data_IF_725059642298
#
_entry.id   IF_725059642298
#
_cell.length_a   1.000
_cell.length_b   1.000
_cell.length_c   1.000
_cell.angle_alpha   90.00
_cell.angle_beta   90.00
_cell.angle_gamma   90.00
#
_symmetry.space_group_name_H-M   'P 1'
#
loop_
_entity.id
_entity.type
_entity.pdbx_description
1 polymer ?
#
# COMPACT_ATOMS: atom_id res chain seq x y z
N UNK A 1 -17.88 -3.32 3.82
CA UNK A 1 -17.29 -3.90 3.08
C UNK A 1 -17.88 -3.54 1.93
N UNK A 2 -18.57 -4.94 1.41
CA UNK A 2 -19.43 -5.44 0.26
C UNK A 2 -20.61 -4.13 -0.58
N UNK A 3 -20.90 -3.69 0.57
CA UNK A 3 -21.99 -2.49 -0.14
C UNK A 3 -21.05 -1.15 -0.54
N UNK A 4 -19.57 -1.01 -0.36
CA UNK A 4 -18.74 -0.06 -0.65
C UNK A 4 -18.11 -0.71 -2.04
N UNK A 5 -17.74 -1.79 -1.94
CA UNK A 5 -17.38 -2.74 -2.72
C UNK A 5 -17.88 -3.01 -4.03
N UNK A 6 -18.97 -3.11 -4.15
CA UNK A 6 -20.61 -3.13 -5.02
C UNK A 6 -20.50 -1.66 -5.73
N UNK A 7 -20.50 -0.30 -4.90
CA UNK A 7 -20.72 0.61 -5.48
C UNK A 7 -19.17 1.20 -6.48
N UNK A 8 -18.79 0.60 -5.56
CA UNK A 8 -17.14 1.43 -6.57
C UNK A 8 -16.90 0.42 -8.06
N UNK A 9 -17.20 -0.89 -7.72
CA UNK A 9 -17.43 -1.80 -8.77
C UNK A 9 -18.01 -1.13 -10.27
N UNK A 10 -19.65 -0.98 -9.55
CA UNK A 10 -20.35 -0.59 -10.77
C UNK A 10 -19.74 0.98 -11.43
N UNK A 11 -19.28 1.96 -10.28
CA UNK A 11 -18.82 3.21 -10.86
C UNK A 11 -17.39 3.00 -12.04
N UNK A 12 -16.65 2.10 -11.45
CA UNK A 12 -15.55 1.90 -12.23
C UNK A 12 -15.99 1.35 -13.09
N UNK A 13 -16.68 0.04 -13.50
CA UNK A 13 -17.05 -0.10 -14.54
C UNK A 13 -17.54 0.35 -15.81
N UNK A 14 -17.98 1.66 -15.47
CA UNK A 14 -18.83 2.38 -16.03
C UNK A 14 -18.28 3.43 -16.83
N UNK A 15 -16.92 4.31 -15.69
CA UNK A 15 -15.82 5.22 -15.76
C UNK A 15 -15.25 4.83 -17.13
N UNK A 16 -14.62 3.51 -17.10
CA UNK A 16 -13.36 2.64 -17.65
C UNK A 16 -14.05 1.43 -18.59
N UNK A 17 -14.89 1.40 -19.58
CA UNK A 17 -15.65 -0.11 -20.56
C UNK A 17 -15.12 -0.91 -21.08
N UNK A 18 -14.98 -2.14 -20.39
CA UNK A 18 -14.31 -3.01 -21.08
C UNK A 18 -13.17 -3.47 -19.38
N UNK A 19 -12.93 -2.30 -18.81
CA UNK A 19 -11.79 -3.41 -17.21
C UNK A 19 -12.60 -4.19 -16.52
N UNK A 20 -11.82 -4.96 -15.91
CA UNK A 20 -12.21 -6.37 -14.95
C UNK A 20 -12.24 -5.38 -13.96
N UNK A 21 -12.26 -5.83 -12.81
CA UNK A 21 -12.67 -5.20 -10.99
C UNK A 21 -12.49 -6.85 -10.52
N UNK A 22 -11.11 -6.35 -9.72
CA UNK A 22 -10.94 -7.64 -8.36
C UNK A 22 -11.08 -6.80 -6.90
N UNK A 23 -11.82 -7.08 -6.14
CA UNK A 23 -12.07 -6.62 -4.72
C UNK A 23 -11.66 -7.95 -3.78
N UNK A 24 -11.24 -7.46 -2.57
CA UNK A 24 -11.43 -7.91 -1.58
C UNK A 24 -12.40 -9.39 -0.87
N UNK A 25 -13.82 -8.31 -1.49
CA UNK A 25 -14.89 -9.13 -1.02
C UNK A 25 -15.29 -9.68 -2.05
N UNK A 26 -15.01 -10.03 -3.22
CA UNK A 26 -15.28 -11.01 -4.49
C UNK A 26 -14.64 -12.31 -4.51
N UNK A 27 -15.76 -13.30 -4.03
CA UNK A 27 -15.30 -14.59 -4.60
C UNK A 27 -14.79 -15.27 -5.94
N UNK A 28 -14.90 -14.04 -7.34
CA UNK A 28 -14.54 -14.86 -8.55
C UNK A 28 -13.59 -13.70 -8.89
N UNK A 29 -12.82 -13.16 -8.79
CA UNK A 29 -11.56 -12.67 -9.18
C UNK A 29 -11.27 -12.91 -10.52
N UNK A 30 -10.61 -12.16 -11.64
CA UNK A 30 -9.91 -12.24 -12.42
C UNK A 30 -8.59 -12.20 -12.03
N UNK A 31 -7.71 -13.61 -12.97
CA UNK A 31 -6.27 -13.78 -12.47
C UNK A 31 -5.83 -12.66 -13.28
N UNK A 32 -6.08 -12.74 -14.65
CA UNK A 32 -5.41 -11.53 -15.98
C UNK A 32 -6.46 -10.57 -16.48
N UNK A 33 -6.08 -9.51 -17.09
CA UNK A 33 -6.34 -8.25 -18.22
C UNK A 33 -5.66 -7.26 -18.21
N UNK A 34 -5.47 -6.81 -19.18
CA UNK A 34 -4.94 -5.78 -19.76
C UNK A 34 -5.41 -4.48 -19.07
N UNK A 35 -6.38 -4.12 -18.35
CA UNK A 35 -7.22 -3.19 -17.28
C UNK A 35 -7.44 -3.71 -16.48
N UNK A 36 -7.09 -3.70 -15.13
CA UNK A 36 -7.75 -4.16 -14.03
C UNK A 36 -7.99 -2.93 -13.14
N UNK A 37 -9.34 -2.76 -12.57
CA UNK A 37 -9.27 -2.39 -10.98
C UNK A 37 -9.33 -3.15 -10.05
N UNK A 38 -8.58 -2.82 -8.96
CA UNK A 38 -8.10 -3.58 -7.83
C UNK A 38 -8.70 -2.48 -6.45
N UNK A 39 -9.95 -3.09 -5.79
CA UNK A 39 -10.16 -2.56 -4.90
C UNK A 39 -9.98 -3.32 -3.34
N UNK A 40 -9.71 -2.69 -2.70
CA UNK A 40 -9.91 -2.35 -1.27
C UNK A 40 -10.98 -1.76 -0.43
N UNK A 41 -12.38 -1.83 -0.30
CA UNK A 41 -13.49 -1.11 -0.21
C UNK A 41 -13.11 -0.61 1.52
N UNK A 42 -12.82 -1.17 2.46
CA UNK A 42 -12.23 -0.64 4.25
C UNK A 42 -11.07 -1.18 4.32
N UNK A 43 -9.99 -1.12 3.86
CA UNK A 43 -8.35 -1.38 4.40
C UNK A 43 -8.37 -1.04 5.72
N UNK A 44 -8.34 -1.71 6.66
CA UNK A 44 -8.39 -1.89 7.90
C UNK A 44 -9.90 -1.76 9.00
N UNK A 45 -10.11 -3.04 8.24
CA UNK A 45 -11.60 -3.54 8.67
C UNK A 45 -11.36 -3.65 10.31
N UNK A 46 -10.52 -4.25 10.60
CA UNK A 46 -10.47 -4.16 11.96
C UNK A 46 -10.22 -2.77 12.92
N UNK A 47 -9.53 -1.56 12.27
CA UNK A 47 -9.70 -0.11 12.97
C UNK A 47 -11.26 0.04 12.91
N UNK A 48 -11.62 0.20 11.50
CA UNK A 48 -13.01 0.86 11.30
C UNK A 48 -14.26 -0.35 11.99
N UNK A 49 -14.13 -1.61 12.30
CA UNK A 49 -15.30 -1.90 13.39
C UNK A 49 -14.57 -1.79 14.98
N UNK A 50 -13.44 -0.96 15.28
CA UNK A 50 -13.15 -0.41 16.65
C UNK A 50 -12.91 1.03 16.74
N UNK A 51 -13.64 1.66 15.74
CA UNK A 51 -14.41 3.31 15.73
C UNK A 51 -12.52 3.70 15.98
N UNK A 52 -11.80 3.02 15.25
CA UNK A 52 -10.16 4.01 16.04
C UNK A 52 -10.17 4.87 14.77
N UNK A 53 -10.68 5.37 13.71
CA UNK A 53 -10.66 5.49 12.57
C UNK A 53 -9.37 6.04 11.75
N UNK A 54 -8.95 4.95 11.25
CA UNK A 54 -7.71 4.99 10.85
C UNK A 54 -7.80 4.05 9.79
N UNK A 55 -8.86 3.68 9.16
CA UNK A 55 -9.50 2.86 8.25
C UNK A 55 -9.07 4.12 6.50
N UNK A 56 -9.18 3.06 5.58
CA UNK A 56 -9.08 4.30 4.01
C UNK A 56 -10.18 2.99 3.06
N UNK A 57 -10.06 3.89 1.87
CA UNK A 57 -10.69 3.29 0.32
C UNK A 57 -9.13 3.33 -0.10
N UNK A 58 -9.11 1.82 -0.69
CA UNK A 58 -7.78 1.75 -1.65
C UNK A 58 -8.28 1.04 -3.38
N UNK A 59 -7.75 2.23 -4.11
CA UNK A 59 -8.24 2.02 -5.54
C UNK A 59 -7.14 1.98 -6.52
N UNK A 60 -6.72 0.95 -7.16
CA UNK A 60 -5.63 1.06 -8.36
C UNK A 60 -5.94 0.41 -9.21
N UNK A 61 -5.55 1.00 -10.45
CA UNK A 61 -5.91 0.69 -11.90
C UNK A 61 -4.48 -0.20 -12.17
N UNK A 62 -4.58 -1.26 -12.50
CA UNK A 62 -3.34 -2.34 -13.12
C UNK A 62 -3.44 -1.86 -14.52
N UNK A 63 -2.60 -2.15 -14.96
CA UNK A 63 -2.47 -1.75 -16.92
C UNK A 63 -1.23 -2.27 -16.92
N UNK A 64 -1.69 -3.48 -17.86
CA UNK A 64 -0.27 -4.35 -18.75
C UNK A 64 0.67 -4.70 -17.62
N UNK A 65 -0.48 -5.28 -16.34
CA UNK A 65 0.48 -6.46 -15.49
C UNK A 65 1.33 -5.22 -14.34
N UNK A 66 1.12 -3.98 -14.51
CA UNK A 66 1.73 -3.15 -13.23
C UNK A 66 0.87 -1.96 -13.01
N UNK A 67 0.74 -1.41 -11.12
CA UNK A 67 -0.01 -0.57 -10.97
C UNK A 67 0.19 1.03 -11.62
N UNK A 68 -0.69 1.30 -12.44
CA UNK A 68 -1.07 2.65 -13.60
C UNK A 68 -1.08 4.03 -12.65
N UNK A 69 -2.37 3.59 -12.03
CA UNK A 69 -2.81 4.48 -11.39
C UNK A 69 -3.56 4.32 -9.92
N UNK A 70 -3.48 4.97 -9.07
CA UNK A 70 -3.92 5.11 -7.63
C UNK A 70 -4.53 6.21 -6.95
N UNK A 71 -5.31 5.51 -5.78
CA UNK A 71 -5.94 6.17 -5.28
C UNK A 71 -6.56 5.64 -3.81
N UNK A 72 -6.24 6.47 -2.59
CA UNK A 72 -6.36 6.05 -1.13
C UNK A 72 -7.20 7.37 -0.57
N UNK A 73 -7.96 7.04 0.00
CA UNK A 73 -9.04 8.22 0.86
C UNK A 73 -9.34 8.14 2.07
N UNK A 74 -8.99 8.36 2.97
CA UNK A 74 -8.93 8.53 4.14
C UNK A 74 -9.95 9.17 4.97
N UNK A 75 -11.27 8.75 5.02
CA UNK A 75 -12.62 9.59 5.31
C UNK A 75 -12.42 10.13 6.49
N UNK A 76 -11.83 9.84 7.31
CA UNK A 76 -11.91 10.22 8.69
C UNK A 76 -10.90 11.63 8.98
N UNK A 77 -10.07 11.89 8.21
CA UNK A 77 -9.39 13.01 7.96
C UNK A 77 -9.77 13.92 6.30
N UNK A 78 -10.46 13.21 5.52
CA UNK A 78 -10.83 13.92 4.48
C UNK A 78 -9.66 14.03 3.44
N UNK A 79 -8.79 13.43 3.42
CA UNK A 79 -7.21 12.91 2.81
C UNK A 79 -7.59 12.26 1.33
N UNK A 80 -7.42 12.80 0.58
CA UNK A 80 -7.49 11.90 -0.80
C UNK A 80 -5.72 12.04 -1.59
N UNK A 81 -5.16 10.81 -1.66
CA UNK A 81 -3.78 10.37 -1.60
C UNK A 81 -4.54 10.37 -3.31
N UNK A 82 -3.65 10.32 -4.47
CA UNK A 82 -3.53 10.17 -6.06
C UNK A 82 -2.79 10.15 -6.72
N UNK A 83 -2.57 9.45 -7.54
CA UNK A 83 -1.66 9.41 -8.61
C UNK A 83 -1.77 8.61 -9.81
N UNK A 84 -1.21 9.07 -10.64
CA UNK A 84 -0.88 7.99 -12.49
C UNK A 84 0.45 8.06 -12.79
N UNK A 85 0.99 7.19 -13.16
CA UNK A 85 1.93 7.57 -13.45
C UNK A 85 2.69 8.47 -14.72
N UNK A 86 3.74 9.19 -14.78
CA UNK A 86 4.14 10.17 -15.02
C UNK A 86 3.43 11.71 -15.46
N UNK A 87 2.31 11.62 -14.02
CA UNK A 87 1.52 13.09 -13.73
C UNK A 87 1.95 13.40 -12.52
N UNK A 88 2.87 12.82 -11.40
CA UNK A 88 3.31 13.24 -10.03
C UNK A 88 2.24 12.71 -8.90
N UNK A 89 2.14 12.79 -7.92
CA UNK A 89 1.62 12.15 -6.75
C UNK A 89 0.79 13.50 -5.86
N UNK A 90 -0.16 13.51 -5.72
CA UNK A 90 -1.38 14.50 -4.89
C UNK A 90 -1.95 14.00 -3.84
N UNK A 91 -1.88 15.30 -2.69
CA UNK A 91 -2.80 15.09 -1.39
C UNK A 91 -3.64 16.18 -1.79
N UNK A 92 -5.33 16.29 -1.84
CA UNK A 92 -6.11 17.38 -1.89
C UNK A 92 -5.79 17.99 -2.80
N UNK A 93 -4.78 17.64 -3.88
CA UNK A 93 -4.83 18.47 -5.28
C UNK A 93 -3.47 19.31 -4.84
N UNK A 94 -2.85 18.98 -3.73
CA UNK A 94 -1.48 19.57 -3.83
C UNK A 94 -0.37 18.75 -3.69
N UNK A 95 0.57 19.03 -4.52
CA UNK A 95 1.48 17.77 -4.87
C UNK A 95 2.50 17.46 -3.50
N UNK A 96 2.65 15.96 -3.57
CA UNK A 96 3.45 15.70 -2.32
C UNK A 96 4.69 15.14 -2.60
N UNK A 97 5.87 14.08 -1.65
CA UNK A 97 6.57 14.29 -2.22
C UNK A 97 7.06 13.63 -0.33
N UNK A 98 7.69 12.21 -1.17
CA UNK A 98 8.51 11.27 0.28
C UNK A 98 8.99 12.57 1.07
N UNK A 99 10.27 12.07 2.32
CA UNK A 99 10.86 12.70 3.53
C UNK A 99 11.84 12.73 2.64
N UNK A 100 13.03 14.07 3.26
CA UNK A 100 14.73 13.80 2.84
C UNK A 100 15.56 13.27 4.26
N UNK A 101 14.27 12.30 4.91
CA UNK A 101 15.42 12.02 6.65
C UNK A 101 15.94 10.42 5.92
N UNK A 102 17.02 10.37 6.90
CA UNK A 102 17.71 9.28 6.55
C UNK A 102 17.21 8.11 7.49
N UNK A 103 17.85 6.91 7.29
CA UNK A 103 17.23 5.57 8.01
C UNK A 103 17.39 6.04 9.43
N UNK A 104 18.20 6.89 10.43
CA UNK A 104 18.31 6.69 11.81
C UNK A 104 17.40 7.86 12.13
N UNK A 105 16.84 8.72 11.68
CA UNK A 105 16.11 9.57 11.52
C UNK A 105 14.26 8.95 11.27
N UNK A 106 14.14 7.87 10.36
CA UNK A 106 13.33 6.95 10.24
C UNK A 106 12.19 6.61 10.91
N UNK A 107 10.96 6.55 10.36
CA UNK A 107 9.83 5.73 11.21
C UNK A 107 9.51 4.53 10.55
N UNK A 108 9.31 3.41 10.82
CA UNK A 108 9.01 1.94 10.14
C UNK A 108 7.61 1.74 10.13
N UNK A 109 6.99 1.83 9.39
CA UNK A 109 5.52 1.36 9.34
C UNK A 109 5.40 -0.33 9.09
N UNK A 110 4.95 -0.91 9.96
CA UNK A 110 4.43 -2.37 9.35
C UNK A 110 3.89 -3.19 10.75
N UNK A 111 3.01 -4.16 9.85
CA UNK A 111 2.24 -5.02 10.67
C UNK A 111 2.43 -6.38 10.71
N UNK A 112 2.21 -7.13 11.76
CA UNK A 112 2.78 -8.72 12.22
C UNK A 112 1.80 -9.99 11.59
N UNK A 113 1.61 -9.28 10.23
CA UNK A 113 0.79 -10.66 9.38
C UNK A 113 -0.79 -10.74 10.11
N UNK A 114 -1.55 -10.22 10.14
CA UNK A 114 -2.49 -10.58 11.02
C UNK A 114 -3.12 -11.66 10.73
N UNK A 115 -3.26 -12.67 9.43
CA UNK A 115 -3.62 -13.80 9.16
C UNK A 115 -2.81 -14.97 9.25
N UNK A 116 -1.86 -14.82 9.25
CA UNK A 116 -1.33 -15.81 9.78
C UNK A 116 0.40 -16.01 10.33
N UNK A 117 -0.10 -15.87 12.15
CA UNK A 117 0.91 -15.84 13.09
C UNK A 117 2.39 -16.82 12.79
N UNK A 118 2.42 -17.86 11.54
CA UNK A 118 3.59 -18.26 11.58
C UNK A 118 4.68 -17.31 10.84
N UNK A 119 4.16 -16.44 10.08
CA UNK A 119 5.17 -15.03 9.83
C UNK A 119 5.48 -14.33 10.90
N UNK A 120 5.24 -14.23 11.98
CA UNK A 120 5.42 -13.10 13.30
C UNK A 120 6.58 -13.43 13.84
N UNK A 121 6.97 -14.86 14.05
CA UNK A 121 8.97 -14.41 14.42
C UNK A 121 9.39 -13.85 13.15
N UNK A 122 9.60 -14.18 12.08
CA UNK A 122 10.49 -13.36 11.26
C UNK A 122 10.10 -11.67 11.24
N UNK A 123 9.01 -11.26 10.92
CA UNK A 123 8.72 -9.83 11.14
C UNK A 123 9.02 -9.20 12.15
N UNK A 124 8.78 -9.86 13.99
CA UNK A 124 9.57 -9.38 14.58
C UNK A 124 11.15 -9.19 14.57
N UNK A 125 11.62 -10.41 14.26
CA UNK A 125 13.35 -10.05 13.71
C UNK A 125 13.18 -8.82 12.98
N UNK A 126 12.73 -8.90 12.04
CA UNK A 126 13.02 -7.95 11.14
C UNK A 126 12.62 -6.31 11.89
N UNK A 127 11.35 -6.12 12.38
CA UNK A 127 10.80 -4.99 12.84
C UNK A 127 12.00 -4.57 14.18
N UNK A 128 12.21 -5.67 14.84
CA UNK A 128 13.33 -5.25 16.29
C UNK A 128 14.63 -4.85 15.28
N UNK A 129 15.43 -5.25 13.92
CA UNK A 129 16.90 -4.62 13.06
C UNK A 129 16.37 -3.16 12.93
N UNK A 130 15.24 -3.27 12.22
CA UNK A 130 15.43 -1.34 11.97
C UNK A 130 15.21 -0.73 13.08
N UNK A 131 14.20 -1.30 13.96
CA UNK A 131 13.87 -0.30 15.25
C UNK A 131 15.00 -0.07 16.14
N UNK A 132 15.96 -0.83 15.97
CA UNK A 132 17.62 -0.59 16.52
C UNK A 132 18.04 0.62 15.68
N UNK A 133 18.16 0.61 14.62
CA UNK A 133 19.03 1.60 13.98
C UNK A 133 18.09 2.91 12.94
N UNK A 134 16.90 3.18 13.56
CA UNK A 134 15.49 3.97 13.33
C UNK A 134 15.44 4.70 14.43
N UNK A 135 14.53 5.73 14.08
CA UNK A 135 13.97 6.56 15.16
C UNK A 135 12.47 5.52 16.15
N UNK A 136 11.87 5.22 15.22
CA UNK A 136 10.44 4.52 16.06
C UNK A 136 9.56 3.54 14.95
N UNK A 137 8.76 2.89 15.70
CA UNK A 137 7.95 2.22 14.80
C UNK A 137 6.64 2.45 15.32
N UNK A 138 5.77 2.68 13.88
CA UNK A 138 4.41 3.10 13.56
C UNK A 138 3.92 1.69 13.09
N UNK A 139 2.82 0.93 14.33
CA UNK A 139 2.06 0.01 13.51
C UNK A 139 0.27 0.28 13.53
N UNK A 140 0.18 1.06 12.77
CA UNK A 140 -1.59 1.25 12.60
C UNK A 140 -2.20 0.42 12.15
N UNK A 141 -1.74 -0.53 11.04
CA UNK A 141 -2.67 -2.18 10.51
C UNK A 141 -3.56 -1.50 9.77
N UNK A 142 -3.21 -0.37 8.78
CA UNK A 142 -3.56 0.11 7.85
C UNK A 142 -2.50 -0.11 6.54
N UNK A 143 -2.79 -1.24 5.60
CA UNK A 143 -1.33 -0.89 4.81
C UNK A 143 -1.65 0.24 3.90
N UNK A 144 -2.70 0.58 3.02
CA UNK A 144 -2.70 1.43 1.89
C UNK A 144 -2.49 2.63 2.64
N UNK A 145 -2.98 3.00 3.70
CA UNK A 145 -2.85 4.30 4.30
C UNK A 145 -1.32 4.58 5.02
N UNK A 146 0.12 3.79 5.18
CA UNK A 146 0.63 3.91 5.80
C UNK A 146 1.54 3.88 4.31
N UNK A 147 0.98 3.34 3.12
CA UNK A 147 2.05 3.78 2.19
C UNK A 147 1.43 4.82 1.59
N UNK A 148 0.93 5.22 1.95
CA UNK A 148 0.64 7.04 1.14
C UNK A 148 1.05 7.95 1.83
N UNK A 149 1.26 7.78 3.75
CA UNK A 149 1.93 8.40 4.42
C UNK A 149 3.01 8.53 4.16
N UNK A 150 3.89 7.28 3.72
CA UNK A 150 4.94 7.27 2.76
C UNK A 150 5.19 8.07 2.09
N UNK A 151 4.74 8.16 1.13
CA UNK A 151 4.36 9.02 -0.19
C UNK A 151 4.47 10.67 -0.09
N UNK A 152 4.03 11.19 1.35
CA UNK A 152 3.53 12.60 1.38
C UNK A 152 4.90 13.01 2.88
N UNK A 153 5.72 11.94 2.85
CA UNK A 153 6.96 11.97 3.99
C UNK A 153 6.50 12.56 5.77
N UNK A 154 5.35 11.56 5.72
CA UNK A 154 5.08 11.52 7.26
C UNK A 154 5.57 9.97 8.23
N UNK A 155 6.21 9.40 7.03
CA UNK A 155 6.80 7.82 7.29
C UNK A 155 8.02 7.44 6.44
N UNK A 156 9.05 6.98 6.65
CA UNK A 156 10.02 6.72 5.98
C UNK A 156 10.38 5.02 5.21
N UNK A 157 9.54 4.28 6.52
CA UNK A 157 10.69 3.11 5.71
C UNK A 157 9.24 1.89 5.95
N UNK A 158 8.80 1.43 4.99
CA UNK A 158 7.39 0.35 5.06
C UNK A 158 7.88 -1.03 5.10
N UNK A 159 7.56 -2.07 5.39
CA UNK A 159 7.24 -3.73 5.52
C UNK A 159 6.51 -4.56 6.10
N UNK A 160 5.93 -5.29 4.59
CA UNK A 160 5.29 -6.35 5.29
C UNK A 160 5.46 -7.89 4.71
N UNK A 161 5.76 -8.60 5.30
CA UNK A 161 5.89 -10.47 4.59
C UNK A 161 4.65 -10.78 3.80
N UNK A 162 3.53 -10.26 4.05
CA UNK A 162 2.41 -10.81 3.48
C UNK A 162 0.98 -9.89 3.45
N UNK A 163 0.80 -9.13 2.84
CA UNK A 163 -0.30 -8.45 2.53
C UNK A 163 -0.52 -9.09 0.80
N UNK A 164 -2.24 -8.04 0.68
CA UNK A 164 -2.85 -8.69 -0.62
C UNK A 164 -2.85 -7.76 -1.46
N UNK A 165 -2.86 -8.21 -3.17
CA UNK A 165 -3.24 -6.99 -3.74
C UNK A 165 -3.62 -5.72 -3.99
N UNK A 166 -5.23 -5.33 -3.25
CA UNK A 166 -5.66 -4.72 -2.68
C UNK A 166 -5.32 -3.74 -1.91
N UNK A 167 -4.39 -4.03 -0.67
CA UNK A 167 -4.27 -3.67 0.25
C UNK A 167 -2.55 -2.66 -0.28
N UNK A 168 -2.18 -2.57 -1.16
CA UNK A 168 -0.64 -1.95 -2.36
C UNK A 168 -0.94 -1.22 -3.98
N UNK A 169 -2.05 -2.15 -4.47
CA UNK A 169 -2.58 -1.15 -5.88
C UNK A 169 -2.61 0.06 -6.11
N UNK A 170 -3.57 0.38 -5.16
CA UNK A 170 -4.05 1.97 -4.89
C UNK A 170 -2.61 3.00 -4.38
N UNK A 171 -1.97 2.03 -3.47
CA UNK A 171 -0.29 2.89 -3.03
C UNK A 171 0.59 3.00 -3.77
N UNK A 172 1.22 2.13 -4.56
CA UNK A 172 1.83 1.57 -5.29
C UNK A 172 2.64 2.96 -6.22
N UNK A 173 1.50 3.84 -7.18
CA UNK A 173 1.99 4.07 -7.91
C UNK A 173 2.06 5.92 -6.87
N UNK A 174 1.54 6.06 -6.26
CA UNK A 174 1.34 7.16 -5.44
C UNK A 174 2.79 7.25 -4.94
N UNK A 175 3.44 6.27 -4.15
CA UNK A 175 4.62 6.63 -3.62
C UNK A 175 5.62 6.45 -4.68
N UNK A 176 5.58 5.51 -5.87
CA UNK A 176 6.88 6.14 -7.44
C UNK A 176 6.66 7.85 -7.69
N UNK A 177 5.35 7.84 -8.00
CA UNK A 177 5.08 9.08 -8.22
C UNK A 177 5.68 10.57 -7.10
N UNK A 178 5.34 10.19 -5.61
CA UNK A 178 6.17 11.06 -4.93
C UNK A 178 7.70 10.96 -4.79
N UNK A 179 8.35 9.65 -5.73
CA UNK A 179 9.76 10.06 -5.74
C UNK A 179 10.12 9.11 -4.71
N UNK A 180 9.26 8.09 -3.96
CA UNK A 180 9.83 7.09 -3.12
C UNK A 180 10.17 5.32 -4.08
N UNK A 181 10.85 4.54 -3.24
CA UNK A 181 11.01 3.23 -3.66
C UNK A 181 9.92 2.45 -3.32
N UNK A 182 9.81 1.39 -3.68
CA UNK A 182 8.81 0.21 -3.34
C UNK A 182 9.19 -1.07 -4.51
N UNK A 183 9.03 -2.55 -3.87
CA UNK A 183 9.41 -3.42 -4.42
C UNK A 183 8.63 -4.48 -3.72
N UNK A 184 7.83 -5.50 -4.59
CA UNK A 184 7.39 -6.13 -4.08
C UNK A 184 8.25 -7.62 -4.50
N UNK A 185 8.71 -8.07 -3.13
CA UNK A 185 9.89 -9.05 -2.99
C UNK A 185 9.44 -10.40 -3.82
N UNK A 186 10.48 -11.30 -4.22
CA UNK A 186 10.07 -12.56 -5.15
C UNK A 186 9.17 -12.78 -6.00
N UNK A 187 8.88 -11.32 -6.67
CA UNK A 187 8.12 -11.45 -7.66
C UNK A 187 8.66 -10.11 -8.71
N UNK A 188 8.87 -10.96 -10.32
CA UNK A 188 8.70 -10.62 -11.28
C UNK A 188 7.55 -9.21 -11.97
N UNK A 189 6.44 -9.04 -11.29
CA UNK A 189 5.26 -9.04 -11.62
C UNK A 189 4.38 -8.59 -10.69
N UNK A 190 3.19 -7.85 -10.30
CA UNK A 190 2.55 -7.29 -9.76
C UNK A 190 1.36 -8.64 -9.40
N UNK A 191 1.73 -8.77 -8.48
CA UNK A 191 0.13 -10.43 -8.40
C UNK A 191 -1.19 -10.05 -7.92
N UNK A 192 -1.74 -10.78 -8.51
CA UNK A 192 -3.42 -10.24 -8.59
C UNK A 192 -4.00 -11.33 -7.68
N UNK A 193 -3.58 -12.57 -7.50
CA UNK A 193 -4.31 -13.91 -7.15
C UNK A 193 -3.90 -14.34 -5.73
N UNK A 194 -2.59 -13.78 -5.01
CA UNK A 194 -2.03 -13.99 -4.51
C UNK A 194 -1.17 -13.25 -3.30
N UNK A 195 -1.26 -13.26 -2.05
CA UNK A 195 -0.21 -12.51 -0.82
C UNK A 195 0.96 -12.88 -1.86
N UNK A 196 1.72 -11.47 -1.02
CA UNK A 196 3.21 -11.12 -1.39
C UNK A 196 4.01 -10.68 -0.04
N UNK A 197 5.37 -10.27 -0.21
CA UNK A 197 5.82 -9.30 0.69
C UNK A 197 6.56 -8.37 0.25
N UNK A 198 6.51 -7.02 0.83
CA UNK A 198 6.55 -5.84 -0.19
C UNK A 198 7.22 -4.71 1.16
N UNK A 199 8.27 -4.39 0.35
CA UNK A 199 9.24 -3.07 1.22
C UNK A 199 8.83 -1.78 0.38
N UNK A 200 9.06 -0.77 1.27
CA UNK A 200 8.92 0.87 0.51
C UNK A 200 9.85 1.54 1.33
N UNK A 201 10.96 2.37 1.09
CA UNK A 201 11.36 3.73 1.56
C UNK A 201 11.27 5.30 0.70
N UNK A 202 11.63 6.54 1.46
CA UNK A 202 11.99 7.40 0.82
C UNK A 202 13.02 7.89 -0.07
N UNK A 203 13.83 7.12 0.19
CA UNK A 203 15.52 7.07 -0.79
C UNK A 203 15.73 5.94 -1.27
N UNK A 204 16.78 5.62 -2.51
CA UNK A 204 17.26 4.76 -2.89
C UNK A 204 18.60 4.40 -1.59
N UNK A 205 18.91 4.93 -0.77
CA UNK A 205 19.93 4.71 0.18
C UNK A 205 19.01 4.27 1.75
N UNK A 206 18.03 4.75 1.80
CA UNK A 206 17.18 4.10 3.07
C UNK A 206 16.74 2.68 2.43
N UNK A 207 16.08 2.68 1.07
CA UNK A 207 15.63 1.28 0.86
C UNK A 207 16.85 0.28 0.61
N UNK A 208 17.86 0.39 -0.28
CA UNK A 208 18.47 -0.47 -0.40
C UNK A 208 18.91 -1.27 1.06
N UNK A 209 19.21 -0.40 2.38
CA UNK A 209 19.64 -0.73 3.82
C UNK A 209 18.42 -1.46 4.38
N UNK A 210 16.98 -1.28 3.74
CA UNK A 210 16.31 -1.95 4.34
C UNK A 210 15.75 -2.90 3.75
N UNK A 211 16.32 -2.92 2.14
CA UNK A 211 16.04 -4.62 1.50
C UNK A 211 17.30 -5.64 2.44
N UNK A 212 18.62 -5.23 2.75
CA UNK A 212 19.30 -5.84 3.47
C UNK A 212 18.92 -6.47 4.55
N UNK A 213 18.15 -5.78 5.40
CA UNK A 213 17.61 -6.43 6.50
C UNK A 213 17.09 -7.20 6.98
N UNK A 214 15.58 -7.42 5.11
CA UNK A 214 14.42 -7.68 5.57
C UNK A 214 15.16 -9.28 4.54
N UNK A 215 16.14 -9.43 3.98
CA UNK A 215 16.89 -9.99 2.88
C UNK A 215 17.55 -11.33 3.92
N UNK A 216 18.30 -10.85 5.43
CA UNK A 216 18.73 -11.57 5.99
C UNK A 216 18.54 -12.91 6.67
#
# INVERSE_FOLDING_TARGET
DLAVEEFLTDKLRNLLPGSLVIGEESEDNPSDGDLLWVIDPIDGTSNFIRDIGLSVISVGLVKDGEPYLGVVYQPYRDEMFYAKTGEGAYLNGERIHVSDRDFAHSHLCSAMSLYDKRYAPPCVRIIYRVYRESDDLRPPGTAARELAYMACGRVELYFEIRIFPWDAAGAIPIIREAGGFVEILYQDKFPLDKPFAIIGANSEANFAHLKEIVME
#
